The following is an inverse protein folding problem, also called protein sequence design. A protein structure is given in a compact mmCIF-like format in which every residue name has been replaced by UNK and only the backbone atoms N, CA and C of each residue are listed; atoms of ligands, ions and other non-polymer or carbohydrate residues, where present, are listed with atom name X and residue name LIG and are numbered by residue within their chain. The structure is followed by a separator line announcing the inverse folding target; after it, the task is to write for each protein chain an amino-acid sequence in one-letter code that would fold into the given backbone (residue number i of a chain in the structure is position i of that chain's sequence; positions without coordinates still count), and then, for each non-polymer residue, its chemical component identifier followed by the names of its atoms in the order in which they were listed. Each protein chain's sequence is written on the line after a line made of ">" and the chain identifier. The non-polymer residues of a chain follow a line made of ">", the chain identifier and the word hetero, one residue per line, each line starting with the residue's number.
data_IF_077901872173
#
_entry.id   IF_077901872173
#
_cell.length_a   1.000
_cell.length_b   1.000
_cell.length_c   1.000
_cell.angle_alpha   90.00
_cell.angle_beta   90.00
_cell.angle_gamma   90.00
#
_symmetry.space_group_name_H-M   'P 1'
#
loop_
_entity.id
_entity.type
_entity.pdbx_description
1 polymer ?
#
# COMPACT_ATOMS: atom_id res chain seq x y z
N UNK A 1 26.96 6.03 9.99
CA UNK A 1 25.65 5.53 11.09
C UNK A 1 24.64 6.19 10.83
N UNK A 2 24.60 7.45 11.05
CA UNK A 2 22.89 8.46 10.64
C UNK A 2 22.60 8.03 9.43
N UNK A 3 23.54 7.80 8.13
CA UNK A 3 22.60 7.13 6.99
C UNK A 3 22.19 6.00 6.89
N UNK A 4 22.73 4.42 7.72
CA UNK A 4 21.68 3.39 7.61
C UNK A 4 20.43 3.81 8.00
N UNK A 5 20.13 4.77 8.92
CA UNK A 5 18.87 4.97 9.94
C UNK A 5 18.16 5.59 8.94
N UNK A 6 18.45 6.73 8.25
CA UNK A 6 18.02 7.97 7.32
C UNK A 6 17.33 6.60 6.19
N UNK A 7 18.32 6.23 5.49
CA UNK A 7 17.96 5.20 4.37
C UNK A 7 16.90 4.16 4.56
N UNK A 8 16.83 3.33 5.83
CA UNK A 8 16.24 2.50 5.88
C UNK A 8 14.59 2.84 6.39
N UNK A 9 14.60 4.38 7.07
CA UNK A 9 12.97 5.07 7.26
C UNK A 9 12.83 5.62 6.14
N UNK A 10 13.71 5.86 4.92
CA UNK A 10 13.04 5.97 3.78
C UNK A 10 12.53 4.81 2.62
N UNK A 11 13.16 3.46 3.14
CA UNK A 11 12.83 2.65 2.68
C UNK A 11 10.99 2.58 2.89
N UNK A 12 11.09 2.22 4.49
CA UNK A 12 9.50 2.44 4.88
C UNK A 12 8.66 3.14 4.21
N UNK A 13 8.88 4.53 4.27
CA UNK A 13 8.09 5.64 3.53
C UNK A 13 7.89 5.21 2.26
N UNK A 14 8.94 4.86 1.39
CA UNK A 14 8.79 4.74 0.20
C UNK A 14 8.00 3.38 -0.34
N UNK A 15 7.81 2.56 0.45
CA UNK A 15 7.17 1.18 0.44
C UNK A 15 5.86 1.44 0.66
N UNK A 16 5.07 2.67 1.89
CA UNK A 16 3.51 2.86 2.51
C UNK A 16 3.56 3.79 1.70
N UNK A 17 4.19 5.02 0.99
CA UNK A 17 3.63 5.92 -0.03
C UNK A 17 3.87 5.84 -1.76
N UNK A 18 2.62 4.73 -1.48
CA UNK A 18 2.17 4.69 -3.31
C UNK A 18 1.17 5.15 -3.58
N UNK A 19 0.40 4.18 -4.60
CA UNK A 19 -1.10 3.89 -4.95
C UNK A 19 -1.82 4.57 -4.15
N UNK A 20 -1.79 3.56 -2.91
CA UNK A 20 -2.84 3.55 -1.45
C UNK A 20 -3.25 4.80 -1.24
N UNK A 21 -2.24 5.88 -1.33
CA UNK A 21 -2.33 7.58 -1.07
C UNK A 21 -3.70 7.93 -1.54
N UNK A 22 -3.84 7.46 -2.96
CA UNK A 22 -4.26 7.81 -4.05
C UNK A 22 -6.61 7.56 -3.69
N UNK A 23 -6.37 6.01 -3.06
CA UNK A 23 -7.77 5.85 -2.77
C UNK A 23 -8.40 6.70 -1.58
N UNK A 24 -7.40 7.18 -0.73
CA UNK A 24 -7.45 7.78 0.33
C UNK A 24 -9.03 8.64 0.47
N UNK A 25 -8.59 10.10 -0.08
CA UNK A 25 -9.69 11.05 -0.65
C UNK A 25 -11.44 10.44 -1.17
N UNK A 26 -10.78 9.33 -1.99
CA UNK A 26 -12.18 8.48 -2.48
C UNK A 26 -13.39 8.09 -1.05
N UNK A 27 -12.48 7.06 -0.57
CA UNK A 27 -12.95 6.56 0.73
C UNK A 27 -12.98 7.02 2.35
N UNK A 28 -12.56 8.29 2.19
CA UNK A 28 -12.76 9.24 3.08
C UNK A 28 -13.56 10.55 3.04
N UNK A 29 -13.69 10.71 2.01
CA UNK A 29 -14.66 12.55 1.79
C UNK A 29 -16.01 11.95 2.71
N UNK A 30 -16.43 10.73 2.68
CA UNK A 30 -17.52 10.47 3.63
C UNK A 30 -17.71 10.56 4.89
N UNK A 31 -16.25 10.29 5.62
CA UNK A 31 -16.29 10.76 6.85
C UNK A 31 -15.71 12.09 7.27
N UNK A 32 -15.41 12.88 6.22
CA UNK A 32 -14.89 14.12 6.57
C UNK A 32 -13.08 14.05 7.01
N UNK A 33 -12.99 15.37 7.12
CA UNK A 33 -11.72 15.55 7.17
C UNK A 33 -11.39 14.92 8.79
N UNK A 34 -11.70 15.54 9.62
CA UNK A 34 -11.42 14.91 11.39
C UNK A 34 -11.30 14.19 11.02
N UNK A 35 -12.27 13.35 10.94
CA UNK A 35 -12.68 11.68 11.59
C UNK A 35 -11.87 11.24 10.53
N UNK A 36 -11.61 11.31 9.36
CA UNK A 36 -10.52 10.15 8.52
C UNK A 36 -8.86 10.47 9.37
N UNK A 37 -8.81 11.53 9.26
CA UNK A 37 -7.50 12.11 10.12
C UNK A 37 -7.04 11.29 11.36
N UNK A 38 -8.10 11.11 11.94
CA UNK A 38 -7.94 10.13 13.45
C UNK A 38 -7.88 8.80 13.04
N UNK A 39 -8.46 8.28 12.27
CA UNK A 39 -8.79 7.19 11.71
C UNK A 39 -7.50 6.40 11.18
N UNK A 40 -6.89 7.59 10.44
CA UNK A 40 -5.47 7.57 10.18
C UNK A 40 -4.33 7.56 11.00
N UNK A 41 -4.28 8.27 11.92
CA UNK A 41 -3.90 8.22 13.00
C UNK A 41 -3.94 6.74 14.16
N UNK A 42 -5.05 6.27 14.56
CA UNK A 42 -5.40 5.36 15.07
C UNK A 42 -4.45 3.84 14.51
N UNK A 43 -5.24 3.84 12.83
CA UNK A 43 -4.33 2.83 11.99
C UNK A 43 -3.15 2.84 11.80
N UNK A 44 -2.35 4.11 12.12
CA UNK A 44 -0.55 4.40 11.81
C UNK A 44 -0.31 3.95 13.38
N UNK A 45 -0.76 4.24 14.46
CA UNK A 45 -0.38 3.69 15.99
C UNK A 45 -0.64 1.91 16.03
N UNK A 46 -1.66 1.70 15.20
CA UNK A 46 -1.50 0.15 15.58
C UNK A 46 -0.19 -0.77 14.96
N UNK A 47 -0.09 0.13 13.01
CA UNK A 47 0.88 -0.55 12.28
C UNK A 47 2.18 -0.38 12.93
N UNK A 48 2.17 0.99 13.57
CA UNK A 48 4.08 1.10 14.25
C UNK A 48 3.79 0.23 15.30
N UNK A 49 2.92 -0.06 16.13
CA UNK A 49 3.21 -0.95 17.25
C UNK A 49 2.90 -2.41 16.84
N UNK A 50 2.43 -3.06 15.69
CA UNK A 50 2.75 -4.28 14.92
C UNK A 50 3.92 -4.63 14.40
N UNK A 51 4.62 -3.77 13.75
CA UNK A 51 5.95 -3.24 13.23
C UNK A 51 7.11 -3.13 14.64
N UNK A 52 6.60 -3.49 15.78
CA UNK A 52 7.54 -3.15 16.93
C UNK A 52 7.49 -5.15 17.25
N UNK A 53 6.30 -5.09 17.27
CA UNK A 53 6.27 -6.57 17.66
C UNK A 53 6.91 -7.51 16.78
N UNK A 54 7.00 -7.25 15.72
CA UNK A 54 7.91 -7.79 14.32
C UNK A 54 9.44 -8.07 14.65
N UNK A 55 9.84 -6.78 15.19
CA UNK A 55 11.22 -6.63 15.66
C UNK A 55 11.30 -7.57 17.05
N UNK A 56 10.61 -7.04 17.69
CA UNK A 56 10.54 -8.33 18.83
C UNK A 56 10.97 -9.39 18.59
N UNK A 57 10.39 -9.89 17.85
CA UNK A 57 10.36 -11.32 16.85
C UNK A 57 11.80 -11.85 16.36
N UNK A 58 12.02 -10.48 15.24
CA UNK A 58 13.65 -10.73 14.98
C UNK A 58 14.51 -10.88 16.25
N UNK A 59 14.55 -10.41 17.00
CA UNK A 59 15.28 -10.83 17.74
C UNK A 59 16.24 -12.00 18.19
N UNK A 60 14.69 -12.55 18.29
CA UNK A 60 14.97 -14.56 18.19
C UNK A 60 15.53 -15.38 17.21
N UNK A 61 15.87 -14.69 16.15
CA UNK A 61 16.23 -15.01 14.95
C UNK A 61 17.06 -14.95 14.18
N UNK A 62 17.63 -15.81 13.39
CA UNK A 62 19.21 -15.09 12.59
C UNK A 62 18.80 -13.81 11.49
N UNK A 63 19.72 -13.02 11.56
CA UNK A 63 19.75 -11.83 10.93
C UNK A 63 19.14 -11.45 9.64
N UNK A 64 19.06 -12.78 8.48
CA UNK A 64 18.81 -13.12 7.37
C UNK A 64 17.17 -13.67 7.27
N UNK A 65 16.69 -13.83 8.92
CA UNK A 65 15.20 -13.79 8.87
C UNK A 65 14.30 -13.55 7.84
N UNK A 66 13.33 -13.98 7.34
CA UNK A 66 12.04 -13.54 6.59
C UNK A 66 11.31 -13.87 7.50
N UNK A 67 10.00 -13.41 7.21
CA UNK A 67 8.68 -13.19 7.56
C UNK A 67 8.46 -14.86 7.71
N UNK A 68 9.00 -15.57 6.39
CA UNK A 68 8.67 -17.02 5.87
C UNK A 68 9.10 -18.04 7.39
N UNK A 69 10.30 -17.52 7.60
CA UNK A 69 11.06 -18.60 8.40
C UNK A 69 11.02 -18.58 9.59
N UNK A 70 10.73 -17.22 10.49
CA UNK A 70 10.15 -16.95 11.51
C UNK A 70 8.75 -17.84 11.77
N UNK A 71 8.20 -17.01 10.74
CA UNK A 71 6.39 -18.43 11.03
C UNK A 71 6.85 -19.77 11.07
N UNK A 72 7.51 -20.31 9.95
CA UNK A 72 8.05 -21.66 10.41
C UNK A 72 8.88 -22.32 11.65
N UNK A 73 9.38 -21.22 12.27
CA UNK A 73 10.06 -21.65 13.55
C UNK A 73 9.60 -21.50 15.06
N UNK A 74 8.22 -20.30 14.68
CA UNK A 74 7.24 -20.00 15.62
C UNK A 74 6.05 -20.83 15.88
N UNK A 75 5.43 -21.00 14.79
CA UNK A 75 4.35 -21.41 14.61
C UNK A 75 4.04 -22.73 13.61
N UNK A 76 5.36 -23.56 13.67
CA UNK A 76 5.76 -24.63 12.33
C UNK A 76 4.92 -24.54 11.23
N UNK A 77 4.73 -25.95 10.55
CA UNK A 77 4.71 -25.00 8.99
C UNK A 77 2.93 -25.43 8.51
N UNK A 78 2.07 -25.01 9.73
CA UNK A 78 0.83 -23.85 9.56
C UNK A 78 0.75 -22.63 8.97
N UNK A 79 1.72 -22.26 10.16
CA UNK A 79 1.97 -20.58 10.39
C UNK A 79 2.65 -20.49 9.10
N UNK A 80 3.84 -21.14 8.48
CA UNK A 80 4.60 -20.76 7.62
C UNK A 80 3.25 -20.82 6.35
N UNK A 81 2.80 -21.48 5.96
CA UNK A 81 1.80 -21.84 4.64
C UNK A 81 0.69 -20.61 4.97
N UNK A 82 0.03 -20.06 6.14
CA UNK A 82 -0.82 -18.80 5.97
C UNK A 82 -0.05 -18.25 5.83
N UNK A 83 0.96 -17.56 6.21
CA UNK A 83 2.27 -16.74 5.85
C UNK A 83 2.02 -15.86 3.93
N UNK A 84 2.93 -17.61 3.74
CA UNK A 84 2.68 -17.41 2.62
C UNK A 84 1.08 -17.47 1.66
N UNK A 85 0.04 -18.17 1.81
CA UNK A 85 -0.58 -17.62 1.39
C UNK A 85 -1.13 -16.11 1.47
N UNK A 86 -1.19 -15.58 2.66
CA UNK A 86 -1.44 -14.49 2.56
C UNK A 86 -0.31 -13.28 2.20
N UNK A 87 1.05 -13.61 2.21
CA UNK A 87 1.61 -12.75 1.10
C UNK A 87 1.53 -12.82 -0.40
N UNK A 88 0.94 -14.27 -1.31
CA UNK A 88 0.76 -14.19 -2.60
C UNK A 88 -0.66 -13.79 -2.94
N UNK A 89 -1.86 -13.55 -1.73
CA UNK A 89 -3.13 -13.53 -2.21
C UNK A 89 -2.67 -11.58 -2.00
N UNK A 90 -2.14 -10.84 -1.07
CA UNK A 90 -1.84 -9.36 -1.27
C UNK A 90 -1.27 -8.65 -2.56
N UNK A 91 0.06 -9.71 -2.48
CA UNK A 91 0.53 -9.19 -4.20
C UNK A 91 -0.47 -9.46 -5.48
N UNK A 92 -1.22 -10.57 -5.21
CA UNK A 92 -2.29 -10.68 -6.49
C UNK A 92 -3.32 -9.67 -6.10
N UNK A 93 -3.85 -9.35 -5.17
CA UNK A 93 -4.88 -8.50 -4.75
C UNK A 93 -4.27 -6.97 -5.32
N UNK A 94 -2.91 -6.43 -4.63
CA UNK A 94 -2.21 -5.39 -4.83
C UNK A 94 -1.88 -4.83 -6.48
N UNK A 95 -1.34 -6.15 -6.81
CA UNK A 95 -2.00 -6.17 -8.43
C UNK A 95 -2.40 -5.88 -9.57
N UNK A 96 -3.70 -6.13 -9.01
CA UNK A 96 -5.19 -6.63 -9.48
C UNK A 96 -5.64 -4.57 -9.59
N UNK A 97 -5.64 -4.04 -8.31
CA UNK A 97 -5.57 -2.94 -8.26
C UNK A 97 -4.86 -2.05 -8.56
N UNK A 98 -3.90 -2.26 -8.83
CA UNK A 98 -3.23 -1.33 -9.70
C UNK A 98 -2.89 -1.26 -11.54
N UNK A 99 -3.31 -2.71 -11.90
CA UNK A 99 -3.87 -2.93 -13.36
C UNK A 99 -5.02 -2.19 -13.32
N UNK A 100 -5.98 -2.06 -12.54
CA UNK A 100 -7.38 -1.78 -12.78
C UNK A 100 -7.17 -0.25 -12.69
N UNK A 101 -6.67 0.66 -11.60
CA UNK A 101 -6.47 1.66 -11.42
C UNK A 101 -5.59 2.33 -12.75
N UNK A 102 -4.06 2.01 -12.87
CA UNK A 102 -2.92 2.27 -13.60
C UNK A 102 -3.59 2.32 -15.55
N UNK A 103 -4.45 1.14 -16.38
CA UNK A 103 -4.85 0.80 -17.09
C UNK A 103 -6.03 1.58 -17.04
N UNK A 104 -6.75 2.56 -16.56
CA UNK A 104 -7.79 3.31 -16.69
C UNK A 104 -7.36 4.68 -17.11
N UNK A 105 -6.38 5.05 -16.31
CA UNK A 105 -5.11 5.78 -16.32
C UNK A 105 -4.79 6.19 -18.06
N UNK A 106 -3.92 5.50 -18.17
CA UNK A 106 -3.59 4.71 -19.35
C UNK A 106 -4.10 5.32 -20.58
N UNK A 107 -5.43 4.35 -20.35
CA UNK A 107 -6.79 4.53 -21.35
C UNK A 107 -6.86 5.76 -21.73
N UNK A 108 -7.27 6.80 -20.99
CA UNK A 108 -7.86 7.85 -20.75
C UNK A 108 -6.76 9.27 -21.74
N UNK A 109 -5.51 8.72 -21.34
CA UNK A 109 -4.57 9.27 -21.80
C UNK A 109 -4.17 8.81 -23.36
N UNK A 110 -4.42 7.97 -23.39
CA UNK A 110 -4.22 7.26 -24.83
C UNK A 110 -5.41 7.68 -25.83
N UNK A 111 -6.44 7.59 -25.32
CA UNK A 111 -7.56 8.48 -26.13
C UNK A 111 -7.24 9.67 -26.61
N UNK A 112 -6.85 10.88 -26.02
CA UNK A 112 -6.75 11.85 -25.80
C UNK A 112 -5.46 12.06 -26.97
N UNK A 113 -4.27 10.91 -27.09
CA UNK A 113 -3.24 11.49 -27.96
C UNK A 113 -3.71 10.92 -29.20
N UNK A 114 -4.21 9.93 -29.16
CA UNK A 114 -4.29 8.88 -30.78
C UNK A 114 -5.33 9.30 -31.53
N UNK A 115 -5.69 9.13 -32.85
CA UNK A 115 -7.03 9.86 -33.43
C UNK A 115 -8.37 8.91 -33.58
N UNK A 116 -8.16 7.54 -32.35
CA UNK A 116 -9.12 6.66 -33.03
C UNK A 116 -8.80 5.92 -31.23
N UNK A 117 -10.60 5.56 -31.06
CA UNK A 117 -10.73 5.21 -29.54
C UNK A 117 -10.22 3.79 -29.29
N UNK A 118 -9.25 3.67 -28.68
CA UNK A 118 -8.79 1.87 -28.27
C UNK A 118 -10.26 1.48 -26.80
N UNK A 119 -10.63 0.30 -27.23
CA UNK A 119 -11.29 -0.51 -26.38
C UNK A 119 -10.67 -0.03 -24.46
N UNK A 120 -11.15 -0.05 -23.59
CA UNK A 120 -11.05 0.01 -22.12
C UNK A 120 -10.12 -1.77 -22.18
N UNK A 121 -10.43 -2.87 -22.66
CA UNK A 121 -9.96 -3.89 -22.84
C UNK A 121 -8.76 -4.28 -23.59
N UNK A 122 -8.76 -3.49 -24.33
CA UNK A 122 -7.31 -3.32 -25.17
C UNK A 122 -6.13 -2.22 -24.08
N UNK A 123 -6.73 -1.61 -24.14
CA UNK A 123 -5.77 -0.19 -23.31
C UNK A 123 -4.82 -1.60 -21.75
N UNK A 124 -6.03 -1.83 -21.09
CA UNK A 124 -5.55 -3.15 -19.92
C UNK A 124 -4.62 -4.21 -20.69
N UNK A 125 -4.80 -4.50 -21.80
CA UNK A 125 -3.80 -5.68 -21.61
C UNK A 125 -2.51 -5.15 -22.19
N UNK A 126 -2.74 -4.12 -22.75
CA UNK A 126 -1.50 -3.20 -23.27
C UNK A 126 -0.44 -2.63 -22.22
N UNK A 127 -1.29 -1.88 -21.08
CA UNK A 127 -1.10 -1.58 -19.78
C UNK A 127 0.21 -2.54 -19.18
N UNK A 128 -0.34 -3.87 -19.16
CA UNK A 128 -0.20 -4.55 -18.24
C UNK A 128 1.40 -5.42 -18.87
N UNK A 129 0.72 -6.04 -20.63
CA UNK A 129 2.15 -6.21 -21.21
C UNK A 129 3.34 -5.34 -21.12
N UNK A 130 2.82 -3.96 -21.18
CA UNK A 130 4.54 -2.85 -21.04
C UNK A 130 4.72 -3.01 -19.44
N UNK A 131 4.17 -3.37 -18.41
CA UNK A 131 5.12 -3.35 -16.87
C UNK A 131 5.08 -5.09 -16.85
N UNK A 132 4.74 -5.91 -17.33
CA UNK A 132 5.62 -7.28 -17.36
C UNK A 132 6.51 -7.60 -18.72
N UNK A 133 6.61 -6.61 -19.50
CA UNK A 133 8.12 -6.48 -20.29
C UNK A 133 9.13 -6.06 -19.48
N UNK A 134 8.88 -5.15 -18.76
CA UNK A 134 10.05 -4.19 -18.22
C UNK A 134 10.09 -5.40 -16.78
N UNK A 135 9.67 -6.12 -15.82
CA UNK A 135 10.11 -6.68 -15.42
C UNK A 135 10.70 -7.89 -15.68
N UNK A 136 9.98 -8.65 -16.85
CA UNK A 136 11.25 -9.73 -17.29
C UNK A 136 12.12 -9.36 -18.08
N UNK A 137 12.96 -7.86 -17.74
CA UNK A 137 13.99 -7.51 -18.08
C UNK A 137 15.02 -7.88 -17.10
N UNK A 138 14.85 -8.26 -15.87
CA UNK A 138 15.25 -8.26 -14.48
C UNK A 138 15.02 -7.45 -13.72
N UNK A 139 15.72 -7.62 -12.20
CA UNK A 139 15.75 -6.39 -10.85
C UNK A 139 16.71 -4.82 -11.58
N UNK A 140 17.66 -5.37 -12.39
CA UNK A 140 18.49 -4.36 -12.43
C UNK A 140 17.79 -2.85 -13.34
N UNK A 141 17.40 -3.47 -14.55
CA UNK A 141 16.45 -2.86 -14.90
C UNK A 141 15.43 -2.31 -14.12
N UNK A 142 14.78 -2.80 -13.81
CA UNK A 142 13.39 -2.57 -12.69
C UNK A 142 14.43 -1.48 -11.61
N UNK A 143 15.36 -1.61 -10.65
CA UNK A 143 15.53 -0.79 -10.28
C UNK A 143 16.61 0.84 -10.73
N UNK A 144 16.92 0.48 -11.68
CA UNK A 144 16.72 1.94 -12.71
C UNK A 144 15.79 2.52 -13.26
N UNK A 145 14.51 2.21 -13.52
CA UNK A 145 13.54 2.60 -13.71
C UNK A 145 13.05 3.65 -12.55
N UNK A 146 12.71 2.59 -11.36
CA UNK A 146 11.70 2.74 -10.50
C UNK A 146 12.43 3.95 -9.97
N UNK A 147 13.84 3.97 -9.65
CA UNK A 147 14.43 5.05 -9.14
C UNK A 147 14.70 6.18 -9.44
N UNK A 148 14.47 6.49 -10.83
CA UNK A 148 13.82 7.21 -11.82
C UNK A 148 12.54 7.98 -11.37
N UNK A 149 11.80 6.99 -11.66
CA UNK A 149 10.13 7.26 -11.67
C UNK A 149 9.82 8.07 -10.44
N UNK A 150 10.40 7.30 -9.18
CA UNK A 150 10.05 7.14 -7.68
C UNK A 150 10.29 8.51 -7.20
N UNK A 151 12.29 9.52 -7.55
CA UNK A 151 12.61 10.72 -7.90
C UNK A 151 11.53 12.13 -8.27
N UNK A 152 11.19 11.67 -9.72
CA UNK A 152 10.11 12.52 -10.23
C UNK A 152 8.54 12.53 -9.71
N UNK A 153 8.41 11.46 -8.93
CA UNK A 153 6.94 11.21 -8.35
C UNK A 153 7.22 11.88 -6.68
N UNK A 154 8.50 12.25 -6.11
CA UNK A 154 8.48 12.60 -5.46
C UNK A 154 8.18 14.44 -5.06
N UNK A 155 9.01 14.90 -6.71
CA UNK A 155 9.31 16.19 -6.79
C UNK A 155 7.60 16.74 -7.27
N UNK A 156 6.82 15.75 -8.21
CA UNK A 156 5.48 16.21 -7.96
C UNK A 156 5.10 15.87 -7.12
N UNK A 157 4.85 15.31 -6.30
CA UNK A 157 4.33 15.58 -4.54
C UNK A 157 4.72 16.88 -3.96
N UNK A 158 5.60 17.17 -4.32
CA UNK A 158 6.10 18.52 -3.59
C UNK A 158 5.58 19.62 -4.14
N UNK A 159 5.63 20.04 -5.52
CA UNK A 159 5.04 20.83 -6.30
C UNK A 159 3.39 20.29 -6.15
N UNK A 160 2.64 19.96 -5.53
CA UNK A 160 1.50 19.76 -5.80
C UNK A 160 0.97 19.90 -4.66
N UNK A 161 1.65 19.51 -3.29
CA UNK A 161 1.46 20.03 -2.41
C UNK A 161 1.50 21.50 -1.54
N UNK A 162 2.77 22.22 -2.19
CA UNK A 162 3.26 23.32 -1.92
C UNK A 162 1.77 24.52 -2.83
N UNK A 163 1.50 24.31 -4.38
CA UNK A 163 0.72 25.44 -4.68
C UNK A 163 -0.56 24.77 -4.63
N UNK A 164 -0.93 23.64 -4.48
CA UNK A 164 -2.46 23.50 -4.08
C UNK A 164 -2.91 24.02 -2.46
N UNK A 165 -2.49 24.17 -1.66
CA UNK A 165 -2.71 24.75 -0.62
C UNK A 165 -3.11 26.00 -0.43
N UNK A 166 -2.88 27.31 -1.34
CA UNK A 166 -3.95 28.04 -1.30
C UNK A 166 -5.32 27.71 -1.72
N UNK A 167 -5.62 26.73 -2.74
CA UNK A 167 -6.60 27.04 -3.24
C UNK A 167 -7.62 25.68 -1.90
N UNK A 168 -6.93 25.51 -1.14
CA UNK A 168 -8.02 24.84 0.23
C UNK A 168 -9.15 25.67 0.64
N UNK A 169 -10.79 25.04 0.75
CA UNK A 169 -11.61 25.72 0.74
C UNK A 169 -11.88 25.19 2.28
N UNK A 170 -11.84 25.89 3.42
CA UNK A 170 -11.71 25.63 4.94
C UNK A 170 -13.60 25.02 5.63
N UNK A 171 -14.41 25.57 4.57
CA UNK A 171 -15.38 25.11 4.70
C UNK A 171 -16.00 23.85 4.57
N UNK A 172 -15.20 23.23 3.39
CA UNK A 172 -15.12 21.91 3.22
C UNK A 172 -14.70 20.86 4.20
N UNK A 173 -13.45 21.07 4.72
CA UNK A 173 -13.26 20.48 5.69
C UNK A 173 -14.00 20.20 7.00
N UNK A 174 -15.08 21.19 7.39
CA UNK A 174 -15.13 21.00 8.33
C UNK A 174 -16.81 20.95 8.07
N UNK A 175 -16.92 19.94 7.19
CA UNK A 175 -18.41 19.55 6.60
C UNK A 175 -18.51 18.41 7.66
N UNK A 176 -19.52 18.13 8.11
CA UNK A 176 -19.56 16.97 8.79
C UNK A 176 -19.74 15.67 8.01
N UNK A 177 -19.45 14.41 8.57
CA UNK A 177 -20.12 13.44 8.05
C UNK A 177 -21.79 13.19 7.56
N UNK A 178 -21.97 13.24 5.87
CA UNK A 178 -23.35 13.04 5.63
C UNK A 178 -24.00 11.75 5.97
N UNK A 179 -23.53 10.46 6.03
CA UNK A 179 -23.96 9.08 6.48
C UNK A 179 -23.09 8.45 7.40
N UNK A 180 -24.11 8.38 8.58
CA UNK A 180 -23.93 6.63 9.44
C UNK A 180 -23.41 5.31 9.18
N UNK A 181 -22.11 4.77 9.70
CA UNK A 181 -21.91 4.01 9.37
C UNK A 181 -20.82 3.90 8.03
N UNK A 182 -20.22 4.78 7.03
CA UNK A 182 -19.29 5.24 6.10
C UNK A 182 -17.81 4.80 6.98
N UNK A 183 -17.62 4.70 8.35
CA UNK A 183 -16.57 4.62 8.97
C UNK A 183 -15.85 2.92 8.78
N UNK A 184 -16.95 2.23 8.46
CA UNK A 184 -16.76 0.48 8.50
C UNK A 184 -16.43 0.50 6.93
N UNK A 185 -16.54 0.94 5.68
CA UNK A 185 -16.50 0.66 4.24
C UNK A 185 -15.14 1.48 3.71
N UNK A 186 -14.73 2.38 5.12
CA UNK A 186 -13.18 3.12 4.41
C UNK A 186 -12.30 2.55 5.09
N UNK A 187 -12.33 1.72 6.52
CA UNK A 187 -11.46 1.12 7.10
C UNK A 187 -10.44 0.24 6.27
N UNK A 188 -10.73 -0.52 5.20
CA UNK A 188 -10.02 -1.50 5.03
C UNK A 188 -8.99 -1.08 3.78
N UNK A 189 -9.69 0.15 3.33
CA UNK A 189 -8.79 0.65 2.38
C UNK A 189 -7.62 1.43 2.90
N UNK A 190 -8.05 2.47 3.63
CA UNK A 190 -7.21 3.02 4.67
C UNK A 190 -6.03 1.68 5.44
N UNK A 191 -6.50 0.76 6.04
CA UNK A 191 -5.78 0.24 6.78
C UNK A 191 -4.58 -0.37 5.64
N UNK A 192 -4.99 -1.19 4.01
CA UNK A 192 -3.63 -1.12 3.27
C UNK A 192 -3.14 -0.52 3.05
N UNK A 193 -3.38 1.01 2.88
CA UNK A 193 -2.31 2.15 2.78
C UNK A 193 -1.36 2.40 3.33
N UNK A 194 -1.28 1.96 4.16
CA UNK A 194 -0.47 2.07 5.62
C UNK A 194 0.90 0.48 6.23
N UNK A 195 0.87 -0.47 4.81
CA UNK A 195 0.88 -1.92 4.52
C UNK A 195 2.56 -1.32 4.66
N UNK A 196 3.32 -2.04 5.40
CA UNK A 196 5.03 -1.67 5.16
C UNK A 196 5.69 -3.16 5.69
N UNK A 197 4.56 -3.99 6.56
CA UNK A 197 5.21 -5.17 7.16
C UNK A 197 6.46 -6.23 6.24
N UNK A 198 6.22 -5.99 5.04
CA UNK A 198 6.87 -6.76 4.16
C UNK A 198 8.33 -6.27 3.68
N UNK A 199 8.42 -5.14 4.53
CA UNK A 199 9.90 -4.26 4.53
C UNK A 199 10.84 -4.42 5.62
N UNK A 200 10.15 -4.91 6.60
CA UNK A 200 10.80 -5.18 7.86
C UNK A 200 12.07 -6.13 8.26
N UNK A 201 12.11 -7.36 7.58
CA UNK A 201 13.40 -8.13 7.34
C UNK A 201 14.32 -7.60 6.85
N UNK A 202 14.03 -7.06 5.84
CA UNK A 202 15.50 -6.17 4.63
C UNK A 202 15.89 -5.00 5.64
N UNK A 203 14.66 -4.67 6.46
CA UNK A 203 15.55 -3.26 7.53
C UNK A 203 16.13 -4.01 8.66
N UNK A 204 16.10 -5.28 9.27
CA UNK A 204 16.70 -5.53 10.19
C UNK A 204 17.72 -6.12 9.65
N UNK A 205 17.83 -6.59 8.67
CA UNK A 205 18.99 -7.65 8.10
C UNK A 205 20.24 -5.97 7.32
N UNK A 206 19.53 -5.13 6.76
CA UNK A 206 20.79 -4.23 6.73
C UNK A 206 21.33 -3.32 7.63
N UNK A 207 20.28 -3.39 9.01
CA UNK A 207 20.83 -2.89 10.37
C UNK A 207 21.25 -3.49 11.21
N UNK A 208 21.82 -5.08 10.71
CA UNK A 208 22.28 -5.86 11.31
C UNK A 208 21.37 -6.28 12.63
N UNK A 209 20.53 -6.47 12.94
CA UNK A 209 19.41 -6.60 13.92
C UNK A 209 20.36 -5.55 15.38
N UNK A 210 20.47 -4.55 15.09
CA UNK A 210 21.02 -3.37 16.22
C UNK A 210 19.55 -2.91 16.47
N UNK A 211 18.81 -2.74 17.49
CA UNK A 211 16.98 -2.97 17.99
C UNK A 211 17.03 -1.68 18.07
N UNK A 212 17.67 -0.52 18.23
CA UNK A 212 17.39 0.71 18.63
C UNK A 212 17.77 1.39 17.65
N UNK A 213 18.41 1.25 16.23
CA UNK A 213 18.41 1.98 15.16
C UNK A 213 17.24 1.41 14.36
N UNK A 214 16.80 0.06 14.23
CA UNK A 214 15.93 -0.93 13.85
C UNK A 214 14.21 -0.04 14.05
N UNK A 215 14.11 0.11 15.64
CA UNK A 215 12.98 0.74 16.47
C UNK A 215 12.77 2.44 16.05
N UNK A 216 14.03 2.99 15.35
CA UNK A 216 14.03 4.76 15.29
C UNK A 216 13.92 4.85 13.53
N UNK A 217 14.32 4.04 13.03
CA UNK A 217 13.71 3.17 11.29
C UNK A 217 12.19 3.03 11.18
N UNK A 218 11.83 2.11 12.54
CA UNK A 218 10.22 1.61 11.68
C UNK A 218 9.41 3.15 12.30
N UNK A 219 9.57 3.71 13.21
CA UNK A 219 8.72 4.49 13.94
C UNK A 219 8.79 6.12 13.31
N UNK A 220 9.56 6.48 12.81
CA UNK A 220 10.14 7.69 11.92
C UNK A 220 10.06 7.00 10.34
N UNK A 221 10.33 5.85 9.98
CA UNK A 221 10.00 5.76 8.60
C UNK A 221 8.26 5.44 8.27
N UNK A 222 7.36 4.81 9.28
CA UNK A 222 5.99 4.88 9.41
C UNK A 222 5.47 6.23 9.33
N UNK A 223 6.03 7.05 10.42
CA UNK A 223 5.50 8.11 10.65
C UNK A 223 5.33 9.45 9.19
N UNK A 224 6.47 9.35 8.74
CA UNK A 224 6.49 10.15 7.15
C UNK A 224 5.63 10.00 6.08
N UNK A 225 4.78 8.65 5.71
CA UNK A 225 3.78 8.51 5.09
C UNK A 225 2.49 9.14 5.74
N UNK A 226 2.03 9.02 7.17
CA UNK A 226 1.44 9.77 7.90
C UNK A 226 1.27 10.90 7.66
N UNK A 227 2.35 11.86 7.59
CA UNK A 227 2.38 13.03 7.54
C UNK A 227 1.64 13.68 6.07
N UNK A 228 2.61 12.80 5.20
CA UNK A 228 2.29 12.84 3.68
C UNK A 228 0.52 12.72 3.43
N UNK A 229 -0.09 11.53 3.99
CA UNK A 229 -1.25 11.33 3.94
C UNK A 229 -2.42 12.32 4.22
N UNK A 230 -2.15 12.65 5.82
CA UNK A 230 -2.93 13.89 6.50
C UNK A 230 -2.69 15.03 5.42
N UNK A 231 -1.76 15.41 4.57
CA UNK A 231 -1.47 16.45 3.88
C UNK A 231 -2.21 16.49 2.83
N UNK A 232 -2.08 14.98 1.83
CA UNK A 232 -2.87 15.11 0.66
C UNK A 232 -4.86 14.61 1.22
N UNK A 233 -5.08 14.59 2.11
CA UNK A 233 -6.09 13.94 2.36
C UNK A 233 -6.83 15.57 3.05
N UNK A 234 -6.32 16.96 3.57
CA UNK A 234 -6.50 17.85 4.02
C UNK A 234 -6.60 18.56 2.66
N UNK A 235 -5.91 18.18 1.95
CA UNK A 235 -5.80 19.42 0.65
C UNK A 235 -7.22 18.67 -0.67
N UNK A 236 -6.71 17.36 -0.89
CA UNK A 236 -7.75 16.88 -1.91
C UNK A 236 -9.62 17.34 -0.87
N UNK A 237 -9.87 16.92 -0.05
CA UNK A 237 -11.24 17.05 0.34
C UNK A 237 -11.23 18.84 0.68
N UNK A 238 -10.39 19.63 1.05
CA UNK A 238 -10.43 21.11 0.85
C UNK A 238 -10.50 21.32 -0.72
N UNK A 239 -10.38 20.86 -1.88
CA UNK A 239 -10.97 21.25 -3.18
C UNK A 239 -12.10 20.92 -3.67
N UNK A 240 -13.05 19.57 -3.46
CA UNK A 240 -14.24 19.54 -3.49
C UNK A 240 -14.86 19.53 -2.45
N UNK A 241 -16.56 19.66 -2.19
CA UNK A 241 -17.59 19.28 -1.73
C UNK A 241 -18.05 17.90 -1.75
N UNK A 242 -18.48 17.41 -0.90
CA UNK A 242 -19.43 15.86 -0.31
C UNK A 242 -20.11 15.26 -1.55
N UNK A 243 -21.23 16.31 -1.94
CA UNK A 243 -21.76 16.51 -3.03
C UNK A 243 -20.94 16.00 -4.72
N UNK A 244 -20.00 16.77 -4.63
CA UNK A 244 -18.66 16.22 -5.92
C UNK A 244 -18.18 15.06 -5.86
N UNK A 245 -17.88 14.24 -4.37
CA UNK A 245 -17.10 13.39 -4.18
C UNK A 245 -18.77 12.41 -4.49
N UNK A 246 -19.75 12.43 -3.77
CA UNK A 246 -20.52 11.49 -4.19
C UNK A 246 -20.90 11.20 -5.74
N UNK A 247 -20.59 12.01 -6.95
CA UNK A 247 -20.67 11.71 -7.96
C UNK A 247 -18.92 11.04 -8.87
N UNK A 248 -18.26 11.01 -7.90
CA UNK A 248 -16.90 10.34 -8.45
C UNK A 248 -16.57 8.75 -8.25
N UNK A 249 -17.14 8.16 -9.35
CA UNK A 249 -16.56 6.73 -9.74
C UNK A 249 -15.23 6.47 -10.35
N UNK A 250 -14.47 6.13 -9.21
CA UNK A 250 -12.96 5.36 -9.68
C UNK A 250 -12.03 6.71 -9.48
N UNK A 251 -10.55 6.49 -9.69
CA UNK A 251 -9.16 6.88 -9.77
C UNK A 251 -9.66 8.21 -10.90
N UNK A 252 -9.32 7.43 -12.22
CA UNK A 252 -9.32 8.45 -12.97
C UNK A 252 -10.57 9.84 -13.15
N UNK A 253 -11.42 9.57 -12.76
CA UNK A 253 -12.80 10.81 -12.50
C UNK A 253 -12.33 11.27 -11.73
N UNK A 254 -11.81 10.98 -10.18
CA UNK A 254 -11.18 11.76 -9.01
C UNK A 254 -10.36 12.51 -9.58
N UNK A 255 -9.14 12.27 -10.25
CA UNK A 255 -8.19 13.26 -10.71
C UNK A 255 -8.29 14.00 -11.48
N UNK A 256 -9.51 13.49 -12.46
CA UNK A 256 -9.91 14.83 -13.94
C UNK A 256 -10.64 15.69 -12.76
N UNK A 257 -11.81 15.59 -11.86
CA UNK A 257 -12.60 16.77 -10.70
C UNK A 257 -11.50 17.12 -10.07
N UNK A 258 -10.29 16.61 -9.42
CA UNK A 258 -9.46 18.02 -9.03
C UNK A 258 -8.63 18.89 -10.02
N UNK A 259 -8.04 18.00 -10.83
CA UNK A 259 -7.92 18.99 -12.24
C UNK A 259 -9.02 20.46 -12.70
N UNK A 260 -10.26 19.78 -12.89
CA UNK A 260 -10.97 21.41 -12.96
C UNK A 260 -10.94 22.29 -12.17
N UNK A 261 -10.70 21.65 -10.62
CA UNK A 261 -10.43 22.74 -9.67
C UNK A 261 -9.05 23.66 -9.66
N UNK A 262 -8.60 23.17 -10.38
CA UNK A 262 -7.16 23.96 -10.58
C UNK A 262 -7.15 25.38 -11.47
N UNK A 263 -6.57 26.57 -11.82
CA UNK A 263 -6.19 27.32 -12.83
C UNK A 263 -5.30 26.95 -13.51
N UNK A 264 -3.91 26.46 -12.92
CA UNK A 264 -2.86 26.39 -13.45
C UNK A 264 -2.16 25.33 -13.98
N UNK A 265 -2.70 25.35 -15.60
CA UNK A 265 -2.21 23.93 -16.03
C UNK A 265 -0.51 23.10 -15.79
N UNK A 266 0.41 23.55 -15.45
CA UNK A 266 1.26 22.97 -14.49
C UNK A 266 0.96 22.29 -13.55
N UNK A 267 -0.19 22.77 -12.54
CA UNK A 267 -0.47 22.37 -11.37
C UNK A 267 -0.83 20.62 -12.09
N UNK A 268 -2.07 20.90 -12.38
CA UNK A 268 -3.10 20.18 -12.99
C UNK A 268 -2.26 19.12 -14.06
N UNK A 269 -1.33 19.23 -15.08
CA UNK A 269 -0.19 18.21 -15.40
C UNK A 269 0.68 17.35 -14.24
N UNK A 270 1.12 18.41 -13.02
CA UNK A 270 1.63 17.70 -12.22
C UNK A 270 0.93 16.52 -11.13
N UNK A 271 -0.16 16.75 -10.77
CA UNK A 271 -0.99 16.25 -10.22
C UNK A 271 -1.51 14.92 -10.65
N UNK A 272 -1.76 15.14 -12.26
CA UNK A 272 -1.91 13.82 -12.94
C UNK A 272 -0.87 12.85 -13.32
N UNK A 273 0.40 13.65 -13.60
CA UNK A 273 1.55 12.82 -13.67
C UNK A 273 2.33 12.42 -12.20
N UNK A 274 1.92 12.64 -11.28
CA UNK A 274 2.03 12.27 -10.10
C UNK A 274 1.21 10.95 -9.80
N UNK A 275 -0.05 10.81 -10.00
CA UNK A 275 -1.19 9.86 -9.98
C UNK A 275 -0.20 9.17 -10.85
N UNK A 276 0.11 9.26 -11.76
CA UNK A 276 0.52 8.10 -12.56
C UNK A 276 1.75 7.39 -12.17
N UNK A 277 2.52 8.20 -11.74
CA UNK A 277 4.40 7.80 -11.12
C UNK A 277 3.76 6.93 -9.78
N UNK A 278 3.04 7.29 -8.97
CA UNK A 278 2.52 6.58 -7.83
C UNK A 278 2.12 5.09 -8.03
N UNK A 279 1.12 5.26 -8.87
CA UNK A 279 0.54 4.01 -9.48
C UNK A 279 1.68 3.02 -10.46
N UNK A 280 2.46 3.42 -11.01
CA UNK A 280 3.36 2.58 -11.70
C UNK A 280 4.43 2.38 -11.00
N UNK A 281 4.93 2.86 -10.04
CA UNK A 281 6.23 2.90 -9.07
C UNK A 281 5.61 1.74 -8.28
N UNK A 282 3.99 1.83 -7.79
CA UNK A 282 3.97 0.78 -7.10
C UNK A 282 3.77 -0.53 -7.17
N UNK A 283 3.06 -0.40 -9.15
CA UNK A 283 2.92 -1.60 -9.61
C UNK A 283 4.21 -2.48 -9.75
N UNK A 284 4.77 -1.63 -10.49
CA UNK A 284 6.60 -2.14 -10.56
C UNK A 284 7.02 -2.84 -9.30
N UNK A 285 6.97 -2.02 -8.25
CA UNK A 285 7.44 -2.80 -6.85
C UNK A 285 6.53 -4.24 -6.30
N UNK A 286 5.47 -4.42 -6.32
CA UNK A 286 4.52 -5.48 -5.72
C UNK A 286 4.73 -6.45 -7.34
N UNK A 287 4.80 -5.94 -8.00
CA UNK A 287 4.86 -6.80 -9.46
C UNK A 287 6.38 -7.42 -9.44
N UNK A 288 7.42 -6.39 -9.23
CA UNK A 288 8.27 -7.90 -8.95
C UNK A 288 8.56 -8.53 -8.26
N UNK A 289 8.15 -8.21 -6.74
CA UNK A 289 7.76 -8.80 -5.18
C UNK A 289 6.93 -10.39 -5.98
N UNK A 290 6.20 -10.24 -6.68
CA UNK A 290 5.17 -11.62 -6.90
C UNK A 290 5.53 -12.41 -7.77
N UNK A 291 6.22 -11.60 -9.11
CA UNK A 291 7.21 -12.63 -9.96
C UNK A 291 7.87 -13.05 -9.50
N UNK A 292 9.44 -12.28 -8.48
CA UNK A 292 10.22 -13.50 -7.77
C UNK A 292 9.81 -14.00 -6.68
N UNK A 293 8.85 -13.93 -6.15
CA UNK A 293 7.77 -14.65 -5.22
C UNK A 293 7.84 -16.25 -5.92
N UNK A 294 6.70 -15.98 -7.15
CA UNK A 294 6.54 -17.21 -7.84
C UNK A 294 7.84 -17.97 -8.66
N UNK A 295 8.46 -16.96 -9.50
CA UNK A 295 9.72 -17.71 -9.68
C UNK A 295 10.63 -18.63 -8.61
N UNK A 296 10.86 -18.56 -7.48
CA UNK A 296 11.36 -19.14 -6.41
C UNK A 296 10.61 -20.08 -5.65
N UNK A 297 9.24 -20.35 -5.86
CA UNK A 297 8.56 -21.43 -5.25
C UNK A 297 8.50 -22.74 -6.14
N UNK A 298 8.65 -22.33 -7.74
CA UNK A 298 9.24 -23.57 -8.41
C UNK A 298 10.58 -23.41 -9.38
N UNK A 299 11.22 -24.72 -9.76
CA UNK A 299 12.41 -25.03 -10.30
C UNK A 299 11.78 -24.79 -12.23
N UNK A 300 10.30 -24.93 -12.06
CA UNK A 300 9.98 -25.30 -13.31
C UNK A 300 9.80 -23.29 -13.96
N UNK A 301 9.71 -23.28 -12.67
CA UNK A 301 9.36 -21.68 -13.18
C UNK A 301 10.13 -20.83 -12.59
N UNK A 302 11.10 -20.84 -12.52
CA UNK A 302 12.53 -20.43 -12.65
C UNK A 302 13.37 -20.38 -14.28
N UNK A 303 13.11 -21.79 -14.76
CA UNK A 303 13.70 -21.93 -16.17
C UNK A 303 12.74 -20.62 -17.34
N UNK A 304 11.97 -20.37 -17.13
CA UNK A 304 11.22 -19.64 -17.90
C UNK A 304 10.38 -18.61 -17.38
N UNK A 305 10.83 -17.18 -17.68
CA UNK A 305 10.40 -15.92 -17.32
C UNK A 305 9.43 -15.85 -18.13
N UNK A 306 8.63 -16.30 -19.21
CA UNK A 306 7.29 -16.15 -20.06
C UNK A 306 6.25 -16.95 -18.94
N UNK A 307 6.41 -17.97 -18.61
CA UNK A 307 5.85 -18.94 -18.06
C UNK A 307 5.71 -18.46 -16.37
N UNK A 308 6.58 -17.61 -15.63
CA UNK A 308 6.51 -16.75 -14.47
C UNK A 308 5.53 -15.27 -14.77
N UNK A 309 5.78 -15.05 -15.56
CA UNK A 309 4.96 -13.95 -15.85
C UNK A 309 3.74 -14.12 -16.33
N UNK A 310 2.82 -15.47 -17.15
CA UNK A 310 2.02 -15.45 -17.49
C UNK A 310 1.33 -15.91 -15.78
N UNK A 311 1.80 -16.55 -15.10
CA UNK A 311 1.34 -16.87 -13.26
C UNK A 311 1.22 -14.87 -13.16
N UNK A 312 2.15 -14.41 -13.15
CA UNK A 312 2.12 -13.47 -12.18
C UNK A 312 0.91 -12.30 -12.82
N UNK A 313 0.86 -12.35 -14.14
CA UNK A 313 -0.38 -11.13 -14.53
C UNK A 313 -1.50 -11.88 -14.64
N UNK A 314 -1.88 -12.33 -15.23
CA UNK A 314 -3.08 -13.46 -15.64
C UNK A 314 -3.93 -13.43 -14.71
N UNK A 315 -3.83 -13.85 -13.11
CA UNK A 315 -5.09 -13.67 -12.25
C UNK A 315 -5.38 -11.88 -11.88
N UNK A 316 -4.21 -10.74 -11.97
CA UNK A 316 -4.75 -9.96 -11.56
C UNK A 316 -5.15 -9.51 -13.14
N UNK A 317 -4.67 -9.37 -14.20
CA UNK A 317 -5.62 -9.30 -15.87
C UNK A 317 -6.40 -9.12 -15.77
N UNK A 318 -7.36 -10.62 -15.36
CA UNK A 318 -8.65 -11.42 -15.63
C UNK A 318 -9.40 -10.47 -14.54
N UNK A 319 -8.94 -10.27 -13.74
CA UNK A 319 -9.91 -9.25 -12.56
C UNK A 319 -9.69 -8.18 -12.95
N UNK A 320 -8.84 -7.39 -13.19
CA UNK A 320 -8.70 -5.74 -13.84
C UNK A 320 -10.04 -6.09 -15.37
N UNK A 321 -9.94 -6.87 -15.83
CA UNK A 321 -10.53 -6.77 -17.49
C UNK A 321 -12.07 -6.88 -16.97
N UNK A 322 -12.92 -7.63 -16.20
CA UNK A 322 -13.95 -8.11 -15.58
C UNK A 322 -14.43 -6.44 -14.41
N UNK A 323 -13.33 -6.47 -14.08
CA UNK A 323 -13.82 -5.10 -12.71
C UNK A 323 -12.95 -4.03 -13.29
N UNK A 324 -13.42 -3.24 -14.26
CA UNK A 324 -12.40 -1.81 -14.56
C UNK A 324 -12.18 -1.03 -13.60
N UNK A 325 -13.03 -0.49 -13.01
CA UNK A 325 -13.12 0.45 -12.08
C UNK A 325 -13.21 -0.08 -10.78
N UNK A 326 -12.25 -2.16 -10.21
CA UNK A 326 -12.29 -2.61 -9.64
C UNK A 326 -11.14 -2.43 -8.66
N UNK A 327 -10.17 -0.93 -8.48
CA UNK A 327 -9.28 -0.04 -8.07
C UNK A 327 -9.32 -0.51 -6.50
N UNK A 328 -10.61 0.18 -6.01
CA UNK A 328 -10.53 0.55 -4.66
C UNK A 328 -11.26 -1.21 -4.04
N UNK A 329 -12.28 -1.81 -4.81
CA UNK A 329 -12.13 -2.60 -4.60
C UNK A 329 -11.52 -3.87 -4.24
N UNK A 330 -10.68 -4.03 -4.88
CA UNK A 330 -9.15 -4.74 -4.86
C UNK A 330 -8.22 -4.75 -3.56
N UNK A 331 -8.19 -3.02 -3.75
CA UNK A 331 -7.40 -2.67 -2.22
C UNK A 331 -8.41 -2.73 -0.73
N UNK A 332 -9.84 -3.29 -0.74
CA UNK A 332 -10.43 -3.47 0.22
C UNK A 332 -9.95 -5.14 0.57
N UNK A 333 -9.92 -5.78 -0.34
CA UNK A 333 -9.78 -7.42 -0.45
C UNK A 333 -8.04 -7.76 0.23
N UNK A 334 -7.26 -6.45 -0.66
CA UNK A 334 -5.81 -6.97 -0.01
C UNK A 334 -6.04 -6.43 1.35
N UNK A 335 -6.81 -5.53 2.00
CA UNK A 335 -6.65 -5.85 3.54
C UNK A 335 -6.55 -6.95 4.13
N UNK A 336 -8.00 -7.56 3.23
CA UNK A 336 -8.00 -8.90 4.43
C UNK A 336 -6.35 -9.82 4.45
N UNK A 337 -5.70 -9.55 3.77
CA UNK A 337 -3.94 -10.06 3.57
C UNK A 337 -3.34 -9.71 4.27
N UNK A 338 -3.58 -8.48 4.20
CA UNK A 338 -2.59 -7.14 5.16
C UNK A 338 -2.73 -7.39 6.35
N UNK A 339 -4.14 -7.85 7.20
CA UNK A 339 -4.36 -8.07 8.59
C UNK A 339 -4.07 -9.43 9.24
N UNK A 340 -3.67 -10.11 8.00
CA UNK A 340 -3.14 -11.90 8.74
C UNK A 340 -1.77 -11.34 8.77
N UNK A 341 -1.08 -10.58 7.87
CA UNK A 341 0.57 -10.23 8.04
C UNK A 341 0.80 -9.63 8.70
N UNK A 342 -0.31 -8.36 8.83
CA UNK A 342 0.34 -7.16 9.73
C UNK A 342 0.34 -7.12 11.04
N UNK A 343 -1.23 -7.77 11.03
CA UNK A 343 -1.64 -7.95 12.84
C UNK A 343 -1.94 -9.40 13.35
N UNK A 344 -2.43 -10.06 12.68
CA UNK A 344 -2.21 -11.37 13.30
C UNK A 344 -1.28 -12.55 13.65
N UNK A 345 -0.03 -12.59 12.31
CA UNK A 345 0.88 -12.94 12.16
C UNK A 345 2.00 -12.43 13.41
N UNK A 346 1.92 -11.17 12.94
CA UNK A 346 3.01 -10.48 14.43
C UNK A 346 2.52 -11.02 15.92
N UNK A 347 1.24 -10.70 16.13
CA UNK A 347 0.71 -11.67 17.77
C UNK A 347 0.72 -12.91 17.56
N UNK A 348 0.31 -13.68 16.78
CA UNK A 348 1.05 -14.98 17.03
C UNK A 348 2.22 -15.70 17.09
N UNK A 349 3.22 -14.48 16.50
CA UNK A 349 4.53 -15.34 16.47
C UNK A 349 4.89 -14.42 17.76
N UNK A 350 4.76 -13.37 18.63
CA UNK A 350 5.26 -12.40 19.57
C UNK A 350 5.13 -13.38 21.02
N UNK A 351 3.99 -13.92 20.36
CA UNK A 351 2.91 -14.74 21.51
C UNK A 351 3.89 -16.15 21.73
N UNK A 352 4.19 -16.63 20.84
CA UNK A 352 5.10 -17.85 20.77
C UNK A 352 6.58 -17.63 20.90
N UNK A 353 7.01 -16.68 20.58
CA UNK A 353 8.33 -16.45 20.48
C UNK A 353 8.26 -15.96 22.64
N UNK A 354 7.34 -15.30 23.80
CA UNK A 354 7.91 -14.83 24.88
C UNK A 354 7.15 -16.23 25.81
N UNK A 355 6.51 -17.17 24.97
CA UNK A 355 6.62 -18.55 25.68
C UNK A 355 7.48 -19.36 25.52
N UNK A 356 8.19 -19.29 24.43
CA UNK A 356 9.65 -20.22 24.38
C UNK A 356 10.76 -19.85 24.23
N UNK A 357 10.81 -18.53 24.44
CA UNK A 357 12.55 -18.21 24.73
C UNK A 357 13.05 -17.16 25.63
N UNK A 358 13.82 -17.02 26.47
CA UNK A 358 13.92 -16.62 28.34
C UNK A 358 15.15 -15.38 27.42
N UNK A 359 14.79 -14.59 28.52
CA UNK A 359 16.03 -13.18 28.07
C UNK A 359 15.33 -12.58 26.74
N UNK A 360 14.39 -11.79 26.66
CA UNK A 360 14.68 -10.73 25.98
C UNK A 360 15.76 -9.43 26.23
N UNK A 361 16.58 -8.93 25.15
CA UNK A 361 16.82 -7.19 25.00
C UNK A 361 16.12 -6.56 24.39
N UNK A 362 15.03 -6.42 24.13
CA UNK A 362 13.79 -5.87 24.14
C UNK A 362 12.39 -6.44 23.76
N UNK A 363 11.02 -5.89 24.47
CA UNK A 363 9.64 -6.47 24.41
C UNK A 363 9.07 -5.11 24.24
N UNK A 364 8.76 -5.17 23.41
CA UNK A 364 7.34 -4.07 23.03
C UNK A 364 6.31 -3.87 24.42
N UNK A 365 6.33 -3.08 24.80
CA UNK A 365 5.04 -2.66 26.47
C UNK A 365 3.75 -3.25 25.70
N UNK A 366 2.62 -2.57 26.74
CA UNK A 366 1.54 -2.98 26.42
C UNK A 366 0.59 -4.71 26.97
N UNK A 367 1.90 -5.23 26.91
CA UNK A 367 1.20 -6.47 27.26
C UNK A 367 0.55 -7.35 27.07
N UNK A 368 -0.67 -7.99 27.58
CA UNK A 368 -1.42 -9.05 26.40
C UNK A 368 -2.57 -7.87 26.09
N UNK A 369 -3.20 -7.24 26.67
CA UNK A 369 -3.77 -6.36 26.37
C UNK A 369 -3.79 -5.11 24.97
N UNK A 370 -2.80 -4.80 25.17
CA UNK A 370 -2.48 -4.46 23.55
C UNK A 370 -2.61 -5.66 22.08
N UNK A 371 -2.57 -6.73 22.44
CA UNK A 371 -2.22 -7.95 21.83
C UNK A 371 -3.79 -8.00 21.96
N UNK A 372 -4.78 -8.08 22.42
CA UNK A 372 -5.92 -8.66 22.54
C UNK A 372 -6.53 -7.42 21.47
N UNK A 373 -6.26 -6.03 21.31
CA UNK A 373 -6.77 -4.96 20.88
C UNK A 373 -6.09 -5.05 19.57
N UNK A 374 -5.25 -5.60 19.02
CA UNK A 374 -4.55 -5.89 17.80
C UNK A 374 -5.52 -6.47 16.96
N UNK A 375 -5.70 -7.63 18.24
CA UNK A 375 -6.80 -8.71 17.18
C UNK A 375 -8.05 -8.31 16.78
N UNK A 376 -8.64 -7.66 18.24
CA UNK A 376 -10.31 -6.98 17.82
C UNK A 376 -10.02 -6.42 16.54
N UNK A 377 -9.28 -5.39 16.77
CA UNK A 377 -9.12 -4.23 15.37
C UNK A 377 -8.71 -4.68 13.91
N UNK A 378 -8.15 -5.93 13.79
CA UNK A 378 -7.78 -7.29 12.79
C UNK A 378 -9.47 -7.66 12.46
N UNK A 379 -9.90 -8.18 12.93
CA UNK A 379 -11.67 -8.90 12.78
C UNK A 379 -12.24 -7.60 12.60
N UNK A 380 -12.40 -6.34 13.72
CA UNK A 380 -12.99 -5.56 12.84
C UNK A 380 -12.83 -4.78 11.14
N UNK A 381 -11.67 -4.68 10.72
CA UNK A 381 -11.23 -4.74 9.62
C UNK A 381 -11.89 -5.91 8.59
N UNK A 382 -11.47 -6.86 9.29
CA UNK A 382 -11.90 -8.19 8.17
C UNK A 382 -13.73 -8.01 7.72
N UNK A 383 -14.44 -8.06 9.07
CA UNK A 383 -15.47 -7.76 8.73
C UNK A 383 -15.89 -6.80 8.16
N UNK A 384 -15.64 -5.26 8.52
CA UNK A 384 -15.86 -4.35 7.70
C UNK A 384 -15.81 -4.62 6.01
N UNK A 385 -14.71 -4.78 5.70
CA UNK A 385 -14.30 -5.40 4.13
C UNK A 385 -15.88 -6.54 3.48
N UNK A 386 -15.94 -7.21 4.68
CA UNK A 386 -17.05 -8.68 4.30
C UNK A 386 -18.26 -7.64 4.06
N UNK A 387 -18.47 -6.96 5.16
CA UNK A 387 -20.10 -5.80 4.91
C UNK A 387 -20.15 -5.20 4.02
N UNK A 388 -18.84 -4.69 3.92
CA UNK A 388 -19.03 -3.39 2.29
C UNK A 388 -18.79 -4.28 1.22
N UNK A 389 -19.01 -5.50 1.17
CA UNK A 389 -18.92 -6.57 -0.25
C UNK A 389 -20.49 -7.17 -0.05
N UNK A 390 -21.20 -7.24 0.64
CA UNK A 390 -22.74 -7.66 0.87
C UNK A 390 -23.43 -6.57 0.35
#
# INVERSE_FOLDING_TARGET
>A
MKTKVLGSSLIIAGTTIGAGMLALPLVSASLGFFTASLLMIGIWAIMSYTSLLMLEVHQYGEQSATLHSLARQFLGKHGQKVATFSMLFLFYALCAAYIAGGSEQFHSKLNELLPFELSNFASTIIFTCIVATIITFGTKTVDIINRGLFTLKLVMLVSILFFLTPSITGEYLLALPVEQGVFITALPVIFTSFGFHGSIPAIVNYLELDVKKIKISLLVGSSLPLIVYLFWQGMTLGLLSQNEFGQINGLNQFITEIQSTIDHQFIQQALSLFADLALLTSFIGVSLGLFEFLRDSSKKWQQSSIVTALLTYTPPLLFALFYPQGFIMALGYAAIALVILALFLPVALVLSARKTKKGSEYQVIGGNSALIAVVAFGVLIIASQIISSL
#
